data_IF_730528935438
#
_entry.id   IF_730528935438
#
_cell.length_a   1.000
_cell.length_b   1.000
_cell.length_c   1.000
_cell.angle_alpha   90.00
_cell.angle_beta   90.00
_cell.angle_gamma   90.00
#
_symmetry.space_group_name_H-M   'P 1'
#
loop_
_entity.id
_entity.type
_entity.pdbx_description
1 polymer ?
#
# COMPACT_ATOMS: atom_id res chain seq x y z
N UNK A 1 19.50 45.34 -39.11
CA UNK A 1 19.07 45.55 -37.78
C UNK A 1 18.45 44.72 -36.72
N UNK A 2 18.59 44.36 -35.99
CA UNK A 2 17.80 43.72 -34.69
C UNK A 2 17.31 42.48 -35.23
N UNK A 3 17.88 41.02 -34.53
CA UNK A 3 16.88 39.85 -34.18
C UNK A 3 16.05 40.63 -32.94
N UNK A 4 14.39 39.69 -33.36
CA UNK A 4 13.55 40.17 -32.26
C UNK A 4 12.80 38.26 -31.99
N UNK A 5 13.62 37.59 -31.35
CA UNK A 5 13.18 36.57 -30.31
C UNK A 5 11.79 36.65 -29.89
N UNK A 6 11.16 35.97 -30.51
CA UNK A 6 9.86 35.80 -29.97
C UNK A 6 9.56 34.37 -29.02
N UNK A 7 9.93 34.61 -27.73
CA UNK A 7 9.76 33.45 -26.90
C UNK A 7 8.52 32.73 -26.69
N UNK A 8 8.35 31.49 -26.68
CA UNK A 8 7.50 30.62 -25.62
C UNK A 8 6.25 30.73 -25.50
N UNK A 9 5.32 30.10 -26.07
CA UNK A 9 3.55 29.78 -26.15
C UNK A 9 3.79 28.55 -26.57
N UNK A 10 3.82 27.01 -25.93
CA UNK A 10 2.92 25.92 -26.49
C UNK A 10 2.43 25.70 -24.63
N UNK A 11 0.92 26.74 -25.02
CA UNK A 11 -0.02 26.42 -24.19
C UNK A 11 -0.68 25.40 -24.13
N UNK A 12 -0.04 24.12 -23.46
CA UNK A 12 -0.80 22.35 -23.50
C UNK A 12 -1.93 22.73 -22.83
N UNK A 13 -3.17 22.88 -23.31
CA UNK A 13 -4.48 22.58 -23.29
C UNK A 13 -4.45 21.29 -22.37
N UNK A 14 -3.95 20.93 -21.25
CA UNK A 14 -4.35 20.07 -20.15
C UNK A 14 -5.99 19.54 -20.23
N UNK A 15 -6.54 18.83 -21.05
CA UNK A 15 -7.19 18.18 -20.96
C UNK A 15 -6.94 17.26 -19.56
N UNK A 16 -7.10 17.62 -18.30
CA UNK A 16 -7.20 16.82 -17.34
C UNK A 16 -8.54 16.20 -17.87
N UNK A 17 -8.38 14.54 -17.43
CA UNK A 17 -9.43 14.47 -16.94
C UNK A 17 -9.66 14.63 -15.21
N UNK A 18 -10.82 15.16 -15.39
CA UNK A 18 -11.59 15.38 -13.82
C UNK A 18 -12.17 13.65 -13.90
N UNK A 19 -10.98 12.54 -13.47
CA UNK A 19 -11.25 11.51 -12.76
C UNK A 19 -12.26 12.09 -11.44
N UNK A 20 -13.37 12.52 -11.04
CA UNK A 20 -14.22 12.43 -10.02
C UNK A 20 -13.45 11.12 -9.41
N UNK A 21 -13.49 11.43 -7.99
CA UNK A 21 -12.87 9.55 -7.24
C UNK A 21 -14.37 9.36 -6.57
N UNK A 22 -15.41 9.07 -7.75
CA UNK A 22 -16.41 8.67 -7.27
C UNK A 22 -16.62 6.80 -7.32
N UNK A 23 -15.96 6.40 -8.17
CA UNK A 23 -15.80 4.74 -8.53
C UNK A 23 -14.95 3.87 -7.95
N UNK A 24 -13.90 4.32 -7.22
CA UNK A 24 -12.88 4.01 -6.70
C UNK A 24 -12.69 3.56 -4.84
N UNK A 25 -13.60 2.46 -4.47
CA UNK A 25 -13.26 1.64 -3.83
C UNK A 25 -14.58 0.55 -3.70
N UNK A 26 -13.69 -0.83 -4.38
CA UNK A 26 -14.80 -1.50 -4.22
C UNK A 26 -14.65 -2.28 -2.68
N UNK A 27 -16.04 -1.99 -1.85
CA UNK A 27 -15.87 -2.27 -0.31
C UNK A 27 -15.37 -3.48 0.15
N UNK A 28 -14.15 -3.53 0.87
CA UNK A 28 -13.71 -4.93 1.44
C UNK A 28 -14.74 -5.93 1.63
N UNK A 29 -14.38 -7.06 1.45
CA UNK A 29 -15.33 -7.91 1.65
C UNK A 29 -15.43 -8.36 3.48
N UNK A 30 -16.16 -8.46 3.89
CA UNK A 30 -16.51 -8.51 5.87
C UNK A 30 -15.49 -9.89 5.44
N UNK A 31 -15.16 -10.48 5.20
CA UNK A 31 -14.12 -11.74 5.06
C UNK A 31 -13.01 -11.09 4.99
N UNK A 32 -12.49 -10.66 4.27
CA UNK A 32 -10.97 -9.23 4.14
C UNK A 32 -10.66 -8.87 5.31
N UNK A 33 -11.40 -8.26 6.17
CA UNK A 33 -11.19 -7.49 7.05
C UNK A 33 -11.07 -8.15 8.04
N UNK A 34 -11.83 -9.66 8.40
CA UNK A 34 -11.64 -9.94 9.88
C UNK A 34 -10.20 -11.20 9.35
N UNK A 35 -10.00 -11.49 7.87
CA UNK A 35 -8.85 -11.76 8.14
C UNK A 35 -7.94 -11.34 8.07
N UNK A 36 -7.78 -9.50 7.86
CA UNK A 36 -6.53 -8.56 8.11
C UNK A 36 -6.78 -8.48 9.81
N UNK A 37 -7.77 -8.33 10.36
CA UNK A 37 -7.93 -7.99 11.70
C UNK A 37 -7.19 -9.61 12.43
N UNK A 38 -7.01 -10.61 11.82
CA UNK A 38 -6.41 -11.80 12.71
C UNK A 38 -5.51 -11.96 12.55
N UNK A 39 -4.65 -11.62 10.96
CA UNK A 39 -3.26 -11.53 10.89
C UNK A 39 -2.93 -9.73 11.97
N UNK A 40 -3.30 -8.91 11.77
CA UNK A 40 -2.57 -7.74 12.87
C UNK A 40 -2.75 -8.35 14.85
N UNK A 41 -3.52 -9.08 14.77
CA UNK A 41 -3.60 -9.79 16.41
C UNK A 41 -2.87 -11.32 16.70
N UNK A 42 -2.63 -11.40 15.56
CA UNK A 42 -0.94 -12.72 15.33
C UNK A 42 -0.07 -11.39 15.65
N UNK A 43 -0.36 -10.21 14.86
CA UNK A 43 1.51 -9.35 15.33
C UNK A 43 1.28 -9.01 16.60
N UNK A 44 0.15 -8.99 17.38
CA UNK A 44 0.44 -8.59 18.99
C UNK A 44 -0.63 -7.34 19.17
N UNK A 45 -1.25 -6.97 17.95
CA UNK A 45 -2.45 -5.67 17.79
C UNK A 45 -3.92 -6.30 18.14
N UNK A 46 -4.27 -5.33 19.82
CA UNK A 46 -5.40 -6.02 19.68
C UNK A 46 -6.51 -4.61 19.22
N UNK A 47 -7.19 -5.02 18.38
CA UNK A 47 -8.58 -4.06 17.61
C UNK A 47 -9.76 -3.90 18.60
N UNK A 48 -9.82 -4.77 19.51
CA UNK A 48 -11.24 -4.70 20.35
C UNK A 48 -10.74 -3.80 21.18
N UNK A 49 -9.29 -3.33 21.73
CA UNK A 49 -9.20 -2.43 22.93
C UNK A 49 -9.44 -0.91 22.31
N UNK A 50 -9.41 -0.19 23.27
CA UNK A 50 -9.00 0.96 23.81
C UNK A 50 -7.59 1.53 23.10
N UNK A 51 -6.93 1.57 22.08
CA UNK A 51 -5.74 1.98 21.70
C UNK A 51 -5.62 2.80 22.27
N UNK A 52 -4.83 3.89 22.97
CA UNK A 52 -3.94 4.54 23.30
C UNK A 52 -2.51 5.22 23.04
N UNK A 53 -2.62 4.19 21.91
CA UNK A 53 -0.95 4.70 21.41
C UNK A 53 -1.44 4.32 19.71
N UNK A 54 -2.70 4.60 19.45
CA UNK A 54 -2.89 4.87 18.53
C UNK A 54 -2.97 5.97 17.43
N UNK A 55 -1.98 6.45 16.70
CA UNK A 55 -1.77 5.03 15.39
C UNK A 55 -0.68 4.00 15.81
N UNK A 56 -0.23 4.20 16.36
CA UNK A 56 1.39 4.05 16.66
C UNK A 56 1.47 2.22 16.66
N UNK A 57 0.85 1.90 17.73
CA UNK A 57 0.65 0.33 18.02
C UNK A 57 -0.20 -0.29 16.76
N UNK A 58 -0.64 -0.15 15.71
CA UNK A 58 -1.24 -0.54 14.36
C UNK A 58 0.17 -0.41 13.45
N UNK A 59 0.90 0.51 13.30
CA UNK A 59 1.86 0.82 12.90
C UNK A 59 3.17 -0.67 12.88
N UNK A 60 3.43 -0.61 14.53
CA UNK A 60 4.11 -1.63 14.96
C UNK A 60 3.87 -3.05 14.31
N UNK A 61 2.62 -3.36 14.24
CA UNK A 61 1.71 -4.56 13.83
C UNK A 61 2.06 -5.12 12.63
N UNK A 62 1.60 -3.57 11.74
CA UNK A 62 1.96 -4.27 10.25
C UNK A 62 3.35 -4.25 10.03
N UNK A 63 4.35 -3.76 10.74
CA UNK A 63 5.68 -3.56 10.23
C UNK A 63 6.69 -5.25 10.93
N UNK A 64 5.69 -5.75 11.85
CA UNK A 64 5.77 -6.76 12.21
C UNK A 64 5.36 -8.10 10.87
N UNK A 65 4.40 -7.56 10.76
CA UNK A 65 3.56 -8.71 9.32
C UNK A 65 4.05 -8.78 8.02
N UNK A 66 4.37 -7.57 7.91
CA UNK A 66 5.70 -7.32 6.70
C UNK A 66 6.85 -8.36 6.82
N UNK A 67 7.17 -8.63 7.96
CA UNK A 67 8.24 -8.69 7.81
C UNK A 67 8.84 -10.02 8.38
N UNK A 68 7.29 -10.44 9.19
CA UNK A 68 6.94 -12.31 9.05
C UNK A 68 6.56 -12.77 7.37
N UNK A 69 5.88 -12.04 6.56
CA UNK A 69 5.70 -11.94 5.02
C UNK A 69 7.09 -12.07 3.86
N UNK A 70 8.06 -11.17 4.45
CA UNK A 70 9.39 -11.18 4.17
C UNK A 70 9.93 -12.56 4.51
N UNK A 71 9.75 -12.95 5.53
CA UNK A 71 11.13 -14.36 5.92
C UNK A 71 10.35 -15.30 4.77
N UNK A 72 8.42 -15.40 4.80
CA UNK A 72 8.04 -16.85 4.52
C UNK A 72 8.44 -16.76 2.84
N UNK A 73 8.48 -15.50 2.50
CA UNK A 73 8.41 -15.33 0.74
C UNK A 73 10.19 -15.93 0.51
N UNK A 74 11.05 -15.78 1.59
CA UNK A 74 12.42 -15.96 1.35
C UNK A 74 12.78 -17.56 1.56
N UNK A 75 12.02 -18.10 2.55
CA UNK A 75 11.84 -19.69 2.92
C UNK A 75 11.38 -20.18 1.82
N UNK A 76 10.15 -19.66 1.19
CA UNK A 76 9.57 -20.60 -0.05
C UNK A 76 10.20 -20.18 -1.22
N UNK A 77 10.80 -19.17 -1.59
CA UNK A 77 12.19 -19.19 -2.83
C UNK A 77 13.37 -20.39 -2.71
N UNK A 78 13.86 -20.11 -1.47
CA UNK A 78 14.92 -21.32 -1.55
C UNK A 78 14.21 -22.87 -1.58
N UNK A 79 13.25 -22.75 -0.87
CA UNK A 79 12.68 -24.32 -1.22
C UNK A 79 12.08 -24.56 -2.58
N UNK A 80 11.90 -23.61 -3.26
CA UNK A 80 11.42 -23.74 -4.97
C UNK A 80 13.03 -23.85 -5.86
N UNK A 81 13.87 -23.20 -5.26
CA UNK A 81 15.13 -23.52 -5.85
C UNK A 81 15.97 -24.81 -5.41
N UNK A 82 15.71 -25.41 -4.45
CA UNK A 82 16.21 -26.70 -3.72
C UNK A 82 15.61 -27.93 -4.23
N UNK A 83 13.98 -27.71 -5.18
CA UNK A 83 13.71 -28.53 -6.11
C UNK A 83 13.51 -28.73 -7.09
N UNK A 84 14.89 -27.66 -7.98
CA UNK A 84 14.86 -26.99 -9.24
C UNK A 84 16.24 -28.49 -9.28
N UNK A 85 16.67 -28.90 -8.81
CA UNK A 85 18.29 -29.47 -8.44
C UNK A 85 18.10 -31.13 -8.48
#
# INVERSE_FOLDING_TARGET
MKQIIVTAGLALLASAPLTSFAQSDMPLSRAQVRAELANLEQAGYNPLSVDVDYPAGLQKAEARLQAEQTSSQRQAAIQSGAQQH
#
